data_IF_733419472239
#
_entry.id   IF_733419472239
#
_cell.length_a   1.000
_cell.length_b   1.000
_cell.length_c   1.000
_cell.angle_alpha   90.00
_cell.angle_beta   90.00
_cell.angle_gamma   90.00
#
_symmetry.space_group_name_H-M   'P 1'
#
loop_
_entity.id
_entity.type
_entity.pdbx_description
1 polymer ?
#
# COMPACT_ATOMS: atom_id res chain seq x y z
N UNK A 1 12.73 10.78 5.04
CA UNK A 1 11.16 11.36 4.58
C UNK A 1 10.20 10.24 5.39
N UNK A 2 9.10 10.22 6.22
CA UNK A 2 8.57 9.62 7.23
C UNK A 2 7.64 9.18 5.69
N UNK A 3 7.11 7.95 5.05
CA UNK A 3 6.32 7.43 4.30
C UNK A 3 5.75 6.39 5.43
N UNK A 4 4.01 6.90 5.26
CA UNK A 4 3.35 5.73 5.71
C UNK A 4 2.14 4.92 5.13
N UNK A 5 3.06 3.96 5.78
CA UNK A 5 1.65 2.67 4.45
C UNK A 5 0.21 2.63 5.29
N UNK A 6 -0.72 3.19 4.93
CA UNK A 6 -2.25 2.37 4.87
C UNK A 6 -3.05 1.71 4.71
N UNK A 7 -3.27 0.80 5.06
CA UNK A 7 -3.83 -0.32 4.28
C UNK A 7 -5.67 0.12 4.07
N UNK A 8 -6.17 -0.08 3.17
CA UNK A 8 -7.53 0.39 2.53
C UNK A 8 -8.32 -0.24 3.81
N UNK A 9 -8.30 -0.92 4.13
CA UNK A 9 -9.43 -1.51 5.46
C UNK A 9 -9.09 -0.11 6.49
N UNK A 10 -8.03 -0.01 6.95
CA UNK A 10 -7.98 0.92 7.83
C UNK A 10 -8.31 2.79 7.62
N UNK A 11 -8.04 3.08 6.04
CA UNK A 11 -8.29 4.32 5.97
C UNK A 11 -9.81 4.14 5.59
N UNK A 12 -10.49 3.06 5.30
CA UNK A 12 -12.17 2.85 5.44
C UNK A 12 -12.78 3.50 6.94
N UNK A 13 -11.90 2.47 7.73
CA UNK A 13 -12.65 2.82 9.28
C UNK A 13 -12.15 4.29 9.64
N UNK A 14 -11.03 5.14 9.72
CA UNK A 14 -10.41 6.28 9.85
C UNK A 14 -11.72 7.34 9.31
N UNK A 15 -12.25 7.26 7.62
CA UNK A 15 -12.87 7.97 6.79
C UNK A 15 -14.75 8.07 7.63
N UNK A 16 -14.89 6.49 7.83
CA UNK A 16 -16.43 6.34 8.55
C UNK A 16 -16.16 6.94 9.92
N UNK A 17 -14.68 6.85 10.47
CA UNK A 17 -15.20 8.06 12.17
C UNK A 17 -15.22 8.91 11.90
N UNK A 18 -14.27 9.58 10.66
CA UNK A 18 -14.92 10.83 10.84
C UNK A 18 -13.51 11.67 10.89
N UNK A 19 -12.14 10.81 10.94
CA UNK A 19 -10.88 10.58 11.28
C UNK A 19 -10.19 11.42 10.10
N UNK A 20 -10.64 10.98 9.29
CA UNK A 20 -9.83 10.92 7.60
C UNK A 20 -10.94 11.66 6.61
N UNK A 21 -10.38 12.07 5.56
CA UNK A 21 -11.24 12.51 4.59
C UNK A 21 -10.49 12.17 3.10
N UNK A 22 -10.87 11.24 2.32
CA UNK A 22 -10.30 10.71 1.12
C UNK A 22 -10.81 11.68 -0.12
N UNK A 23 -9.95 12.40 -0.59
CA UNK A 23 -10.47 12.96 -1.45
C UNK A 23 -9.44 12.66 -3.15
N UNK A 24 -10.09 11.45 -3.85
CA UNK A 24 -9.27 11.23 -5.27
C UNK A 24 -7.82 10.51 -4.51
N UNK A 25 -6.82 10.92 -4.54
CA UNK A 25 -5.64 10.63 -4.43
C UNK A 25 -4.73 11.62 -3.07
N UNK A 26 -5.79 12.09 -2.94
CA UNK A 26 -5.37 12.77 -1.54
C UNK A 26 -5.91 12.25 -0.34
N UNK A 27 -5.70 12.17 0.71
CA UNK A 27 -6.15 11.93 2.51
C UNK A 27 -5.80 13.04 3.04
N UNK A 28 -6.70 13.48 4.20
CA UNK A 28 -6.75 14.62 5.15
C UNK A 28 -7.00 13.87 6.12
N UNK A 29 -6.29 13.63 7.12
CA UNK A 29 -6.33 13.66 8.56
C UNK A 29 -6.56 14.75 9.25
N UNK A 30 -7.79 14.85 9.88
CA UNK A 30 -8.75 15.56 10.73
C UNK A 30 -7.51 16.14 11.79
N UNK A 31 -7.69 15.22 12.38
CA UNK A 31 -7.13 14.50 13.42
C UNK A 31 -5.72 15.59 13.51
N UNK A 32 -4.36 15.39 12.96
CA UNK A 32 -3.42 16.35 12.33
C UNK A 32 -3.55 17.16 11.75
N UNK A 33 -4.54 17.43 11.15
CA UNK A 33 -5.32 18.95 10.20
C UNK A 33 -4.00 19.10 8.80
N UNK A 34 -3.41 17.14 8.57
CA UNK A 34 -2.67 17.64 7.60
C UNK A 34 -3.17 16.56 6.15
N UNK A 35 -2.78 17.06 5.05
CA UNK A 35 -3.11 16.03 3.97
C UNK A 35 -2.06 15.42 3.31
N UNK A 36 -2.04 13.77 3.32
CA UNK A 36 -1.09 13.08 2.35
C UNK A 36 -1.42 12.88 0.98
N UNK A 37 -0.37 12.98 0.19
CA UNK A 37 -0.88 11.90 -1.06
C UNK A 37 -1.34 10.78 -0.82
N UNK A 38 -2.02 9.95 -1.35
CA UNK A 38 -2.52 8.08 -1.36
C UNK A 38 -1.98 7.83 -2.28
N UNK A 39 -0.68 7.06 -2.45
CA UNK A 39 -0.23 6.33 -3.86
C UNK A 39 -0.45 5.08 -3.26
N UNK A 40 -1.54 4.38 -4.40
CA UNK A 40 -1.96 3.39 -4.54
C UNK A 40 -0.34 2.15 -4.23
N UNK A 41 -0.13 1.14 -3.39
CA UNK A 41 0.44 0.17 -3.03
C UNK A 41 -0.06 -0.74 -2.49
N UNK A 42 0.68 -1.92 -2.04
CA UNK A 42 0.53 -3.59 -1.37
C UNK A 42 1.88 -3.16 -0.87
N UNK A 43 1.92 -3.97 0.24
CA UNK A 43 2.69 -4.16 1.41
C UNK A 43 2.81 -5.97 1.52
N UNK A 44 3.55 -6.42 1.63
CA UNK A 44 3.96 -7.54 1.65
C UNK A 44 4.76 -8.71 2.48
N UNK A 45 3.44 -9.27 2.50
CA UNK A 45 3.25 -9.44 4.32
C UNK A 45 4.04 -10.82 4.50
N UNK A 46 3.93 -11.97 3.20
CA UNK A 46 4.75 -13.28 3.15
C UNK A 46 4.90 -13.74 1.59
N UNK A 47 5.53 -15.00 1.58
CA UNK A 47 5.83 -15.15 0.46
C UNK A 47 4.14 -16.50 0.68
N UNK A 48 3.29 -16.65 -0.16
CA UNK A 48 2.83 -17.85 -0.95
C UNK A 48 3.46 -18.94 -0.79
N UNK A 49 4.54 -18.84 -1.98
CA UNK A 49 5.17 -19.85 -2.71
C UNK A 49 5.97 -20.75 -1.56
N UNK A 50 6.66 -22.09 -2.15
CA UNK A 50 7.56 -22.99 -2.07
C UNK A 50 8.82 -22.19 -1.61
N UNK A 51 9.04 -21.48 -2.51
CA UNK A 51 10.83 -21.23 -2.25
C UNK A 51 11.22 -19.90 -1.18
N UNK A 52 9.92 -19.96 -0.59
CA UNK A 52 10.22 -18.36 0.47
C UNK A 52 10.38 -17.35 -0.10
N UNK A 53 11.05 -16.66 -0.39
CA UNK A 53 10.88 -15.05 -0.37
C UNK A 53 12.38 -14.43 -1.24
N UNK A 54 12.57 -15.60 -2.81
CA UNK A 54 13.88 -15.19 -3.09
C UNK A 54 14.84 -13.66 -3.81
N UNK A 55 13.35 -12.69 -3.64
CA UNK A 55 13.12 -11.75 -4.39
C UNK A 55 13.30 -10.40 -2.99
N UNK A 56 13.56 -10.63 -2.02
CA UNK A 56 13.49 -10.08 -0.36
C UNK A 56 12.36 -8.51 -0.46
N UNK A 57 10.82 -9.48 -1.12
CA UNK A 57 9.99 -8.48 -1.59
C UNK A 57 9.50 -8.88 0.14
N UNK A 58 8.78 -9.43 0.44
CA UNK A 58 8.39 -9.76 1.87
C UNK A 58 9.00 -8.42 2.94
N UNK A 59 8.08 -7.88 3.96
CA UNK A 59 7.80 -6.57 4.51
C UNK A 59 8.37 -5.37 4.03
N UNK A 60 8.70 -5.56 2.44
CA UNK A 60 8.58 -4.48 1.64
C UNK A 60 7.47 -3.98 1.42
N UNK A 61 6.73 -2.29 1.27
CA UNK A 61 5.92 -1.37 0.54
C UNK A 61 6.47 -1.16 -0.71
N UNK A 62 5.32 -1.44 -1.99
CA UNK A 62 5.73 -0.99 -3.62
C UNK A 62 4.44 -1.09 -3.77
N UNK A 63 4.43 0.72 -4.55
CA UNK A 63 3.44 0.96 -5.47
C UNK A 63 3.18 0.21 -6.69
N UNK A 64 1.70 0.27 -6.93
CA UNK A 64 0.72 -0.73 -8.39
C UNK A 64 1.79 -0.38 -9.58
N UNK A 65 2.24 0.87 -9.46
CA UNK A 65 3.29 1.50 -10.86
C UNK A 65 4.89 0.35 -10.58
N UNK A 66 5.37 0.82 -9.20
CA UNK A 66 6.45 -0.40 -9.64
C UNK A 66 6.13 -1.80 -9.77
N UNK A 67 4.74 -2.86 -9.32
CA UNK A 67 4.68 -3.80 -9.67
C UNK A 67 4.33 -4.16 -10.97
N UNK A 68 4.17 -3.07 -11.65
CA UNK A 68 3.84 -3.23 -12.89
C UNK A 68 4.91 -3.04 -14.11
N UNK A 69 5.68 -1.85 -13.72
CA UNK A 69 6.96 -1.84 -14.32
C UNK A 69 7.78 -3.06 -13.89
N UNK A 70 8.07 -3.47 -12.55
CA UNK A 70 8.37 -5.06 -12.35
C UNK A 70 8.04 -6.39 -13.32
N UNK A 71 6.84 -5.98 -13.90
CA UNK A 71 5.84 -7.45 -14.54
C UNK A 71 5.74 -8.34 -13.52
N UNK A 72 5.27 -8.02 -12.44
CA UNK A 72 4.31 -8.30 -11.06
C UNK A 72 2.86 -8.46 -11.26
N UNK A 73 1.87 -9.39 -11.34
CA UNK A 73 0.97 -9.57 -11.81
C UNK A 73 0.20 -9.47 -10.28
N UNK A 74 -0.58 -8.32 -9.97
CA UNK A 74 -0.65 -7.76 -8.78
C UNK A 74 -2.62 -8.58 -8.71
N UNK A 75 -2.78 -9.15 -7.88
CA UNK A 75 -4.64 -9.52 -8.16
C UNK A 75 -5.03 -9.34 -6.46
N UNK A 76 -5.67 -8.53 -6.17
CA UNK A 76 -6.19 -8.13 -4.90
C UNK A 76 -5.31 -8.24 -3.99
N UNK A 77 -5.60 -9.31 -3.02
CA UNK A 77 -4.64 -9.48 -2.13
C UNK A 77 -3.72 -10.61 -2.23
N UNK A 78 -3.08 -10.84 -3.51
CA UNK A 78 -1.77 -11.51 -4.21
C UNK A 78 -1.18 -10.60 -5.11
N UNK A 79 0.47 -11.18 -5.07
CA UNK A 79 1.11 -10.75 -6.25
C UNK A 79 1.43 -11.82 -6.27
N UNK A 80 1.83 -11.90 -8.00
CA UNK A 80 2.62 -13.31 -8.74
C UNK A 80 3.60 -12.39 -9.12
N UNK A 81 4.86 -12.74 -8.84
CA UNK A 81 6.02 -12.36 -9.55
C UNK A 81 6.95 -13.38 -9.62
N UNK A 82 7.09 -13.21 -11.20
CA UNK A 82 7.33 -14.15 -12.16
C UNK A 82 7.15 -15.50 -12.27
N UNK A 83 7.22 -16.16 -10.52
CA UNK A 83 6.44 -17.68 -10.31
C UNK A 83 6.83 -17.75 -8.80
N UNK A 84 6.70 -16.76 -8.23
CA UNK A 84 6.36 -16.79 -6.57
C UNK A 84 5.29 -16.10 -6.88
N UNK A 85 4.45 -16.51 -5.77
CA UNK A 85 3.10 -15.65 -5.19
C UNK A 85 3.29 -15.28 -3.68
N UNK A 86 2.79 -13.69 -3.97
CA UNK A 86 2.70 -13.56 -2.25
C UNK A 86 1.84 -12.90 -2.00
N UNK A 87 1.80 -12.99 -0.59
CA UNK A 87 0.44 -12.27 0.22
C UNK A 87 0.86 -10.73 0.64
N UNK A 88 -0.10 -10.13 -0.16
CA UNK A 88 -0.13 -8.95 0.10
C UNK A 88 -0.79 -8.59 0.68
N UNK A 89 -1.17 -6.85 1.66
CA UNK A 89 -2.43 -5.93 1.66
C UNK A 89 -2.07 -4.70 0.36
N UNK A 90 -3.27 -4.68 0.29
CA UNK A 90 -3.56 -3.54 -0.44
C UNK A 90 -4.01 -2.13 0.39
N UNK A 91 -3.09 -1.47 -0.01
CA UNK A 91 -3.45 0.22 0.70
C UNK A 91 -2.68 1.15 -0.16
N UNK A 92 -2.30 2.20 0.39
CA UNK A 92 -1.69 3.30 -0.17
C UNK A 92 -0.62 3.95 0.78
N UNK A 93 0.29 4.26 -0.19
CA UNK A 93 1.70 5.18 0.96
C UNK A 93 1.24 6.79 0.76
N UNK A 94 0.82 7.16 2.35
CA UNK A 94 0.44 8.48 2.74
C UNK A 94 1.83 9.04 2.56
N UNK A 95 2.19 9.69 1.61
CA UNK A 95 3.43 10.95 1.51
C UNK A 95 2.97 12.72 2.37
N UNK A 96 3.37 13.44 3.35
CA UNK A 96 2.83 14.26 3.75
C UNK A 96 3.40 15.03 2.64
N UNK A 97 1.84 16.12 2.61
CA UNK A 97 2.08 17.18 0.87
C UNK A 97 2.77 18.32 1.96
N UNK A 98 3.67 18.98 2.02
CA UNK A 98 3.94 19.98 2.48
C UNK A 98 3.14 21.13 2.00
N UNK A 99 2.84 21.95 2.75
CA UNK A 99 2.21 23.65 2.27
C UNK A 99 2.82 23.92 1.68
#
# INVERSE_FOLDING_TARGET
>A
MSRLFISVERLDTWTIEGRASLEGDRMTLTELNRSFAMKPAVHFLRSAGTDGDPYDLVGRVKSKETLDEMGADCFEKSVIYKDTAYDVIEGFIGEPLLP
#
